data_IF_919327623540
#
_entry.id   IF_919327623540
#
_cell.length_a   1.000
_cell.length_b   1.000
_cell.length_c   1.000
_cell.angle_alpha   90.00
_cell.angle_beta   90.00
_cell.angle_gamma   90.00
#
_symmetry.space_group_name_H-M   'P 1'
#
loop_
_entity.id
_entity.type
_entity.pdbx_description
1 polymer ?
#
# COMPACT_ATOMS: atom_id res chain seq x y z
N UNK A 1 -3.99 -5.75 17.11
CA UNK A 1 -3.20 -6.18 16.32
C UNK A 1 -2.85 -4.94 15.37
N UNK A 2 -1.40 -4.27 14.30
CA UNK A 2 -1.53 -3.17 13.99
C UNK A 2 -1.87 -3.31 12.60
N UNK A 3 -2.73 -2.28 11.79
CA UNK A 3 -3.03 -1.86 10.33
C UNK A 3 -1.48 -1.94 9.98
N UNK A 4 0.10 -1.66 11.15
CA UNK A 4 1.14 -1.19 10.27
C UNK A 4 1.81 -2.59 10.32
N UNK A 5 1.99 -3.58 11.02
CA UNK A 5 2.20 -4.80 11.25
C UNK A 5 1.12 -5.97 10.99
N UNK A 6 1.11 -6.69 9.73
CA UNK A 6 0.06 -7.47 9.56
C UNK A 6 0.70 -8.64 9.37
N UNK A 7 0.68 -9.82 10.09
CA UNK A 7 1.09 -11.23 9.96
C UNK A 7 1.31 -11.97 8.69
N UNK A 8 0.23 -11.88 7.85
CA UNK A 8 0.33 -12.32 6.49
C UNK A 8 -0.27 -11.55 5.24
N UNK A 9 0.14 -12.01 3.82
CA UNK A 9 -0.55 -11.08 3.06
C UNK A 9 -2.41 -10.76 3.30
N UNK A 10 -3.16 -11.29 3.55
CA UNK A 10 -4.06 -11.44 3.89
C UNK A 10 -4.54 -10.88 4.60
N UNK A 11 -4.33 -10.57 6.14
CA UNK A 11 -4.27 -9.66 7.04
C UNK A 11 -3.99 -7.97 6.14
N UNK A 12 -2.78 -8.13 5.94
CA UNK A 12 -2.29 -6.99 5.10
C UNK A 12 -3.87 -6.36 4.02
N UNK A 13 -4.25 -7.13 3.13
CA UNK A 13 -5.23 -6.84 2.71
C UNK A 13 -6.86 -6.56 3.24
N UNK A 14 -6.91 -7.22 3.96
CA UNK A 14 -8.18 -6.72 5.08
C UNK A 14 -8.04 -5.33 5.69
N UNK A 15 -6.38 -4.62 6.12
CA UNK A 15 -6.69 -3.69 6.59
C UNK A 15 -6.38 -2.23 5.45
N UNK A 16 -6.11 -2.84 3.86
CA UNK A 16 -6.49 -2.47 2.96
C UNK A 16 -7.55 -1.79 2.83
N UNK A 17 -8.60 -2.81 2.66
CA UNK A 17 -9.90 -2.64 2.71
C UNK A 17 -10.47 -2.10 3.94
N UNK A 18 -10.28 -2.07 5.05
CA UNK A 18 -11.20 -1.23 6.31
C UNK A 18 -10.43 0.30 5.81
N UNK A 19 -9.11 0.44 5.72
CA UNK A 19 -8.52 1.89 5.23
C UNK A 19 -9.48 2.54 4.34
N UNK A 20 -9.84 1.67 3.14
CA UNK A 20 -10.00 2.45 1.85
C UNK A 20 -11.70 2.39 2.14
N UNK A 21 -12.82 1.66 2.58
CA UNK A 21 -14.10 2.18 3.48
C UNK A 21 -13.90 3.29 4.49
N UNK A 22 -12.70 3.20 5.24
CA UNK A 22 -13.19 4.36 6.47
C UNK A 22 -12.65 6.11 5.63
N UNK A 23 -12.06 5.82 4.04
CA UNK A 23 -11.56 7.22 3.62
C UNK A 23 -12.91 7.14 2.19
N UNK A 24 -13.86 6.23 2.02
CA UNK A 24 -14.60 6.29 0.96
C UNK A 24 -15.57 6.07 1.62
N UNK A 25 -16.34 7.49 2.10
CA UNK A 25 -17.52 6.79 3.02
C UNK A 25 -19.29 6.63 2.07
N UNK A 26 -19.06 6.45 0.99
CA UNK A 26 -20.04 5.86 -0.08
C UNK A 26 -19.53 4.71 -0.16
N UNK A 27 -18.22 4.37 -0.70
CA UNK A 27 -18.37 3.18 -1.19
C UNK A 27 -18.51 2.14 -0.24
N UNK A 28 -19.42 0.55 -0.78
CA UNK A 28 -19.67 -0.64 -0.68
C UNK A 28 -18.26 -1.69 -0.09
N UNK A 29 -18.44 -1.55 1.21
CA UNK A 29 -17.63 -2.92 1.43
C UNK A 29 -17.42 -4.12 0.46
N UNK A 30 -18.07 -4.59 0.21
CA UNK A 30 -17.97 -5.78 -0.80
C UNK A 30 -17.64 -5.22 -2.04
N UNK A 31 -18.45 -4.25 -2.52
CA UNK A 31 -17.87 -3.80 -4.28
C UNK A 31 -16.16 -3.25 -3.97
N UNK A 32 -15.66 -2.63 -2.47
CA UNK A 32 -14.45 -2.62 -2.10
C UNK A 32 -12.99 -3.75 -2.67
N UNK A 33 -13.77 -5.12 -1.43
CA UNK A 33 -13.14 -5.93 -1.33
C UNK A 33 -13.24 -6.99 -2.93
N UNK A 34 -14.21 -6.34 -3.63
CA UNK A 34 -13.96 -6.80 -5.34
C UNK A 34 -12.87 -6.20 -5.96
N UNK A 35 -12.91 -5.17 -5.93
CA UNK A 35 -11.98 -3.88 -6.76
C UNK A 35 -10.49 -4.53 -6.10
N UNK A 36 -10.47 -4.60 -4.65
CA UNK A 36 -8.75 -5.27 -4.04
C UNK A 36 -8.41 -6.18 -4.87
N UNK A 37 -9.45 -7.26 -4.36
CA UNK A 37 -9.25 -9.05 -4.97
C UNK A 37 -8.50 -8.88 -6.81
N UNK A 38 -9.46 -7.95 -7.63
CA UNK A 38 -9.00 -7.59 -8.88
C UNK A 38 -7.43 -6.99 -8.81
N UNK A 39 -7.54 -6.05 -8.58
CA UNK A 39 -6.16 -5.09 -8.59
C UNK A 39 -5.01 -5.97 -7.97
N UNK A 40 -5.04 -7.34 -7.18
CA UNK A 40 -3.82 -8.07 -6.68
C UNK A 40 -4.11 -9.06 -7.53
N UNK A 41 -5.11 -9.21 -8.49
CA UNK A 41 -4.78 -10.70 -9.47
C UNK A 41 -4.28 -9.92 -10.70
N UNK A 42 -4.25 -8.40 -11.03
CA UNK A 42 -3.87 -7.55 -12.18
C UNK A 42 -2.38 -7.90 -11.88
N UNK A 43 -1.66 -7.65 -10.54
CA UNK A 43 -0.58 -7.71 -10.17
C UNK A 43 0.66 -8.50 -10.33
N UNK A 44 -0.37 -9.94 -10.44
CA UNK A 44 0.32 -11.42 -10.79
C UNK A 44 0.59 -11.62 -9.36
N UNK A 45 1.58 -12.72 -9.24
CA UNK A 45 2.43 -13.30 -7.95
C UNK A 45 3.13 -12.62 -7.45
N UNK A 46 3.05 -11.02 -7.55
CA UNK A 46 4.04 -9.68 -6.67
C UNK A 46 3.38 -9.97 -5.61
N UNK A 47 4.08 -10.90 -4.30
CA UNK A 47 3.37 -10.44 -2.58
C UNK A 47 3.18 -9.15 -2.45
N UNK A 48 2.14 -8.60 -1.42
CA UNK A 48 2.08 -7.55 -1.17
C UNK A 48 3.36 -6.69 -0.58
N UNK A 49 4.05 -7.47 0.46
CA UNK A 49 5.31 -7.36 0.80
C UNK A 49 6.56 -6.95 -0.18
N UNK A 50 6.59 -7.42 -1.07
CA UNK A 50 7.58 -6.86 -2.41
C UNK A 50 7.08 -5.25 -2.53
N UNK A 51 5.28 -5.04 -2.55
CA UNK A 51 5.22 -4.14 -3.34
C UNK A 51 5.53 -3.08 -2.54
N UNK A 52 6.35 -3.13 -1.07
CA UNK A 52 6.38 -1.77 0.01
C UNK A 52 7.75 -1.43 -0.65
N UNK A 53 8.83 -2.30 -0.52
CA UNK A 53 10.14 -1.82 -1.13
C UNK A 53 9.99 -1.16 -2.18
N UNK A 54 9.33 -1.63 -3.31
CA UNK A 54 8.94 -1.10 -4.36
C UNK A 54 8.95 0.20 -4.25
N UNK A 55 7.55 0.69 -3.98
CA UNK A 55 7.08 2.00 -3.16
C UNK A 55 8.16 2.69 -2.39
N UNK A 56 9.00 2.46 -1.77
CA UNK A 56 9.75 3.26 -1.03
C UNK A 56 10.70 3.66 -2.14
N UNK A 57 11.31 2.93 -2.68
CA UNK A 57 12.16 2.77 -3.60
C UNK A 57 11.88 4.02 -4.77
N UNK A 58 10.91 3.90 -5.38
CA UNK A 58 10.24 4.93 -6.24
C UNK A 58 9.82 5.98 -5.20
N UNK A 59 9.73 6.12 -4.29
CA UNK A 59 9.38 7.44 -3.38
C UNK A 59 11.10 8.50 -3.15
N UNK A 60 11.92 7.54 -2.96
CA UNK A 60 13.45 7.35 -2.40
C UNK A 60 13.92 8.09 -3.76
N UNK A 61 14.22 7.69 -5.28
CA UNK A 61 14.51 8.04 -6.08
C UNK A 61 13.57 9.77 -6.78
N UNK A 62 12.57 9.48 -6.50
CA UNK A 62 11.81 10.59 -6.76
C UNK A 62 12.38 11.71 -5.70
N UNK A 63 12.53 11.49 -4.39
CA UNK A 63 13.17 12.63 -3.19
C UNK A 63 13.98 13.38 -3.51
N UNK A 64 15.39 11.92 -4.37
CA UNK A 64 16.52 12.47 -4.89
C UNK A 64 16.65 12.95 -5.98
N UNK A 65 15.86 12.89 -6.98
CA UNK A 65 15.25 13.34 -8.35
C UNK A 65 15.25 15.02 -8.19
N UNK A 66 14.17 14.98 -6.78
CA UNK A 66 13.70 16.82 -6.28
C UNK A 66 14.88 17.18 -6.72
N UNK A 67 14.74 18.83 -6.96
CA UNK A 67 16.13 19.79 -6.68
C UNK A 67 15.62 20.38 -5.21
N UNK A 68 16.31 19.91 -4.02
CA UNK A 68 15.71 20.23 -2.57
C UNK A 68 16.80 20.05 -1.97
N UNK A 69 17.30 20.73 -0.60
CA UNK A 69 18.44 20.32 0.22
C UNK A 69 18.33 19.36 0.74
N UNK A 70 19.82 18.24 0.52
CA UNK A 70 20.29 17.21 1.34
C UNK A 70 21.14 17.64 2.63
N UNK A 71 20.12 18.01 3.52
CA UNK A 71 20.74 18.27 4.92
C UNK A 71 20.44 16.69 5.82
N UNK A 72 21.35 16.18 5.28
CA UNK A 72 21.85 15.22 6.02
C UNK A 72 22.35 15.03 7.08
N UNK A 73 22.02 15.52 8.38
CA UNK A 73 22.65 15.60 9.32
C UNK A 73 22.70 14.22 9.62
N UNK A 74 23.46 13.62 10.24
CA UNK A 74 24.59 12.99 10.61
C UNK A 74 23.82 12.07 11.41
#
# INVERSE_FOLDING_TARGET
MSATNPRDEYEALNHAVDRLVRRIPWADEAGVRIMVAEEVAALGDARLRHFIPAMVEARVLRRLRAPGPLDIAV
#
